data_IF_737984264210
#
_entry.id   IF_737984264210
#
_cell.length_a   1.000
_cell.length_b   1.000
_cell.length_c   1.000
_cell.angle_alpha   90.00
_cell.angle_beta   90.00
_cell.angle_gamma   90.00
#
_symmetry.space_group_name_H-M   'P 1'
#
loop_
_entity.id
_entity.type
_entity.pdbx_description
1 polymer ?
#
# COMPACT_ATOMS: atom_id res chain seq x y z
N UNK A 1 7.47 -4.73 3.66
CA UNK A 1 8.85 -4.31 3.13
C UNK A 1 8.77 -3.02 2.53
N UNK A 2 7.68 -2.73 1.46
CA UNK A 2 7.80 -1.44 1.05
C UNK A 2 7.38 -0.11 1.64
N UNK A 3 6.47 -0.57 2.83
CA UNK A 3 6.32 0.58 3.49
C UNK A 3 6.70 0.82 4.83
N UNK A 4 7.77 -0.33 5.52
CA UNK A 4 8.27 -0.48 6.64
C UNK A 4 9.65 1.17 6.73
N UNK A 5 9.58 1.82 7.64
CA UNK A 5 10.55 2.43 7.19
C UNK A 5 10.24 3.73 6.84
N UNK A 6 8.83 4.04 6.51
CA UNK A 6 8.37 5.19 5.39
C UNK A 6 7.53 5.78 6.50
N UNK A 7 7.24 7.01 7.08
CA UNK A 7 5.91 7.79 7.49
C UNK A 7 4.58 7.20 6.99
N UNK A 8 3.63 7.25 8.34
CA UNK A 8 2.30 7.29 7.75
C UNK A 8 1.74 8.03 6.43
N UNK A 9 1.96 8.96 6.37
CA UNK A 9 1.90 10.10 5.20
C UNK A 9 2.09 9.42 3.95
N UNK A 10 3.33 9.16 3.69
CA UNK A 10 4.42 8.26 2.61
C UNK A 10 3.67 7.27 2.02
N UNK A 11 3.26 6.46 2.98
CA UNK A 11 2.47 5.06 2.77
C UNK A 11 1.36 5.05 2.33
N UNK A 12 1.00 6.44 2.43
CA UNK A 12 -0.84 6.71 2.51
C UNK A 12 -0.93 7.24 0.70
N UNK A 13 0.84 7.52 0.51
CA UNK A 13 0.55 8.65 -0.89
C UNK A 13 1.16 7.37 -1.73
N UNK A 14 1.54 6.22 -1.72
CA UNK A 14 1.48 4.75 -1.86
C UNK A 14 0.12 4.49 -3.15
N UNK A 15 0.61 4.12 -4.37
CA UNK A 15 -0.52 3.61 -5.08
C UNK A 15 -0.26 2.41 -5.58
N UNK A 16 -1.21 1.73 -6.12
CA UNK A 16 -0.77 0.44 -7.07
C UNK A 16 0.44 0.01 -7.91
N UNK A 17 0.42 0.97 -8.50
CA UNK A 17 1.40 1.07 -9.62
C UNK A 17 3.44 0.91 -8.69
N UNK A 18 3.28 1.73 -7.83
CA UNK A 18 4.32 2.00 -6.80
C UNK A 18 4.98 0.26 -6.05
N UNK A 19 3.61 -0.47 -5.75
CA UNK A 19 3.92 -2.03 -5.07
C UNK A 19 4.05 -2.82 -7.07
N UNK A 20 3.42 -2.68 -8.32
CA UNK A 20 3.66 -3.62 -9.34
C UNK A 20 5.45 -2.71 -9.40
N UNK A 21 5.49 -1.93 -9.74
CA UNK A 21 7.05 -1.85 -9.49
C UNK A 21 7.37 -2.54 -8.67
N UNK A 22 7.94 -2.11 -7.81
CA UNK A 22 8.74 -3.10 -6.33
C UNK A 22 8.86 -4.53 -6.68
N UNK A 23 7.45 -5.14 -6.99
CA UNK A 23 6.99 -6.36 -7.18
C UNK A 23 7.97 -6.93 -8.07
N UNK A 24 8.82 -6.31 -8.66
CA UNK A 24 9.76 -6.52 -10.56
C UNK A 24 9.02 -6.89 -11.52
N UNK A 25 7.83 -6.03 -11.84
CA UNK A 25 6.71 -6.18 -13.20
C UNK A 25 5.90 -7.26 -12.85
N UNK A 26 4.98 -6.75 -12.68
CA UNK A 26 3.49 -8.44 -12.32
C UNK A 26 3.19 -8.29 -13.79
N UNK A 27 2.89 -9.59 -14.44
CA UNK A 27 1.71 -9.16 -15.76
C UNK A 27 0.51 -8.95 -15.25
N UNK A 28 -0.20 -8.16 -16.30
CA UNK A 28 -1.10 -7.27 -16.03
C UNK A 28 -2.30 -8.54 -15.35
N UNK A 29 -2.53 -10.02 -15.79
CA UNK A 29 -3.46 -10.44 -14.83
C UNK A 29 -4.06 -10.65 -13.75
N UNK A 30 -2.09 -10.09 -12.53
CA UNK A 30 -2.11 -10.17 -11.55
C UNK A 30 -1.69 -9.36 -10.91
N UNK A 31 -2.14 -8.21 -11.27
CA UNK A 31 -2.38 -6.29 -10.54
C UNK A 31 -3.54 -6.98 -9.49
N UNK A 32 -4.61 -7.92 -9.96
CA UNK A 32 -6.00 -7.79 -9.08
C UNK A 32 -5.34 -8.06 -7.83
N UNK A 33 -5.04 -9.23 -7.82
CA UNK A 33 -4.30 -9.72 -6.48
C UNK A 33 -3.51 -8.85 -5.74
N UNK A 34 -2.38 -7.99 -6.10
CA UNK A 34 -1.67 -7.03 -5.34
C UNK A 34 -3.02 -5.49 -5.22
N UNK A 35 -3.97 -5.22 -5.71
CA UNK A 35 -5.07 -4.65 -5.11
C UNK A 35 -5.66 -4.04 -3.66
N UNK A 36 -5.73 -5.88 -2.98
CA UNK A 36 -6.05 -5.80 -2.25
C UNK A 36 -4.97 -5.26 -0.92
N UNK A 37 -3.80 -5.47 -1.21
CA UNK A 37 -2.63 -5.08 0.13
C UNK A 37 -2.95 -3.50 0.00
N UNK A 38 -2.91 -2.95 -1.23
CA UNK A 38 -2.74 -1.05 -0.69
C UNK A 38 -4.18 -0.54 -0.31
N UNK A 39 -5.14 -1.32 -0.64
CA UNK A 39 -6.32 -0.67 -0.19
C UNK A 39 -6.59 -1.01 1.72
N UNK A 40 -6.27 -2.48 1.87
CA UNK A 40 -5.67 -2.81 3.27
C UNK A 40 -5.06 -1.86 3.98
N UNK A 41 -3.43 -1.90 3.27
CA UNK A 41 -2.74 -0.99 3.99
C UNK A 41 -2.98 0.34 4.31
N UNK A 42 -3.85 0.95 3.35
CA UNK A 42 -4.73 2.04 3.48
C UNK A 42 -5.48 2.22 4.49
N UNK A 43 -6.49 1.53 4.67
CA UNK A 43 -7.56 0.89 5.64
C UNK A 43 -6.81 1.00 6.98
N UNK A 44 -5.80 0.10 6.95
CA UNK A 44 -5.06 0.27 8.69
C UNK A 44 -4.83 1.45 9.07
N UNK A 45 -4.18 2.48 8.17
CA UNK A 45 -3.43 3.64 8.77
C UNK A 45 -4.54 4.92 9.27
N UNK A 46 -5.68 4.56 8.09
CA UNK A 46 -6.71 5.81 8.74
C UNK A 46 -7.55 5.04 9.92
N UNK A 47 -7.54 3.91 10.36
CA UNK A 47 -7.57 3.03 11.21
C UNK A 47 -6.97 3.52 12.60
N UNK A 48 -5.69 3.56 12.40
CA UNK A 48 -4.56 4.23 13.45
C UNK A 48 -4.86 5.51 13.83
N UNK A 49 -4.86 5.98 12.67
CA UNK A 49 -5.06 8.12 12.82
C UNK A 49 -6.07 8.08 13.60
N UNK A 50 -7.58 7.45 13.25
CA UNK A 50 -8.61 7.70 14.33
C UNK A 50 -8.46 6.83 15.43
N UNK A 51 -7.71 5.69 16.04
CA UNK A 51 -8.08 5.50 17.48
C UNK A 51 -7.02 6.02 18.12
N UNK A 52 -6.28 7.11 17.72
CA UNK A 52 -5.04 8.00 18.42
C UNK A 52 -5.88 9.40 18.26
N UNK A 53 -7.04 9.81 18.06
CA UNK A 53 -7.75 10.90 18.25
C UNK A 53 -8.31 10.48 19.91
#
# INVERSE_FOLDING_TARGET
ELAKGKTLDEALAMTKDDIVEDLGGLPAPKIHCSMLGIDALHTAIKKYRASKS
#
